data_IF_907442517107
#
_entry.id   IF_907442517107
#
_cell.length_a   1.000
_cell.length_b   1.000
_cell.length_c   1.000
_cell.angle_alpha   90.00
_cell.angle_beta   90.00
_cell.angle_gamma   90.00
#
_symmetry.space_group_name_H-M   'P 1'
#
loop_
_entity.id
_entity.type
_entity.pdbx_description
1 polymer ?
#
# COMPACT_ATOMS: atom_id res chain seq x y z
N UNK A 1 6.45 -10.39 2.20
CA UNK A 1 5.89 -9.33 1.76
C UNK A 1 5.09 -10.13 0.61
N UNK A 2 4.06 -9.96 -0.20
CA UNK A 2 3.30 -9.40 -0.66
C UNK A 2 2.68 -8.42 -1.45
N UNK A 3 2.54 -8.50 -2.31
CA UNK A 3 1.76 -7.05 -3.54
C UNK A 3 0.57 -7.42 -4.25
N UNK A 4 -0.78 -7.21 -4.16
CA UNK A 4 -1.50 -8.06 -5.05
C UNK A 4 -2.67 -6.44 -5.50
N UNK A 5 -2.62 -6.35 -7.17
CA UNK A 5 -3.53 -5.63 -7.60
C UNK A 5 -4.98 -6.30 -8.16
N UNK A 6 -6.33 -5.54 -7.24
CA UNK A 6 -7.12 -5.30 -7.55
C UNK A 6 -8.04 -4.39 -8.27
N UNK A 7 -8.96 -4.70 -8.94
CA UNK A 7 -9.63 -3.51 -8.99
C UNK A 7 -11.86 -3.90 -8.82
N UNK A 8 -12.59 -2.63 -8.55
CA UNK A 8 -13.87 -2.87 -8.79
C UNK A 8 -14.17 -2.48 -9.86
N UNK A 9 -13.42 -2.24 -11.21
CA UNK A 9 -14.24 -1.78 -12.73
C UNK A 9 -13.51 -0.60 -12.81
N UNK A 10 -14.13 0.80 -11.76
CA UNK A 10 -13.62 1.84 -11.58
C UNK A 10 -12.21 1.71 -11.38
N UNK A 11 -11.85 1.25 -9.99
CA UNK A 11 -10.68 1.74 -9.35
C UNK A 11 -9.89 0.50 -9.38
N UNK A 12 -8.35 0.78 -9.31
CA UNK A 12 -7.22 0.22 -9.12
C UNK A 12 -6.95 -0.01 -7.15
N UNK A 13 -6.45 -0.94 -7.07
CA UNK A 13 -6.53 -1.09 -5.34
C UNK A 13 -5.23 -2.54 -5.19
N UNK A 14 -4.17 -1.44 -4.58
CA UNK A 14 -2.91 -2.06 -4.35
C UNK A 14 -3.01 -2.69 -2.97
N UNK A 15 -2.85 -3.77 -3.12
CA UNK A 15 -2.91 -4.68 -1.42
C UNK A 15 -1.59 -4.81 -1.05
N UNK A 16 -0.86 -4.14 0.19
CA UNK A 16 0.47 -4.60 0.96
C UNK A 16 0.21 -5.58 1.97
N UNK A 17 1.32 -6.83 1.90
CA UNK A 17 0.79 -7.09 3.21
C UNK A 17 2.20 -7.94 3.80
N UNK A 18 2.67 -7.24 4.96
CA UNK A 18 4.06 -7.83 5.41
C UNK A 18 3.94 -9.03 6.33
N UNK A 19 3.76 -10.24 5.67
CA UNK A 19 4.22 -11.52 6.37
C UNK A 19 5.62 -11.36 7.43
N UNK A 20 6.16 -10.76 7.66
CA UNK A 20 7.56 -10.62 8.55
C UNK A 20 7.29 -9.88 9.73
N UNK A 21 8.05 -9.96 10.68
CA UNK A 21 8.23 -9.09 12.03
C UNK A 21 8.99 -7.51 11.58
N UNK A 22 9.79 -7.90 10.57
CA UNK A 22 10.65 -6.59 10.35
C UNK A 22 9.76 -5.52 9.73
N UNK A 23 10.25 -4.36 9.60
CA UNK A 23 9.74 -3.17 8.75
C UNK A 23 9.96 -3.09 7.02
N UNK A 24 9.07 -3.16 6.33
CA UNK A 24 9.80 -2.67 5.24
C UNK A 24 9.21 -1.54 4.32
N UNK A 25 9.81 -1.26 3.67
CA UNK A 25 9.49 0.38 3.03
C UNK A 25 9.69 -0.13 1.54
N UNK A 26 8.68 0.55 1.29
CA UNK A 26 8.18 0.32 -0.68
C UNK A 26 8.20 1.59 -1.27
N UNK A 27 8.70 1.40 -2.06
CA UNK A 27 9.25 2.82 -3.00
C UNK A 27 7.80 3.19 -4.08
N UNK A 28 6.89 4.05 -4.28
CA UNK A 28 6.31 4.40 -4.89
C UNK A 28 6.29 5.37 -6.08
N UNK A 29 7.05 5.27 -6.58
CA UNK A 29 7.89 6.00 -7.58
C UNK A 29 7.38 7.82 -8.12
N UNK A 30 7.41 7.92 -6.82
CA UNK A 30 6.08 9.64 -7.38
C UNK A 30 4.69 9.51 -7.72
N UNK A 31 4.17 8.08 -7.65
CA UNK A 31 2.55 8.12 -8.09
C UNK A 31 1.63 8.19 -7.00
N UNK A 32 1.27 9.06 -7.10
CA UNK A 32 -0.08 9.47 -5.89
C UNK A 32 -1.00 8.35 -5.46
N UNK A 33 -1.25 7.66 -4.64
CA UNK A 33 -2.12 7.44 -4.12
C UNK A 33 -2.67 7.73 -2.35
N UNK A 34 -4.14 6.93 -2.24
CA UNK A 34 -4.68 7.52 -1.36
C UNK A 34 -4.82 5.99 -0.24
N UNK A 35 -4.22 5.87 0.84
CA UNK A 35 -4.42 4.24 1.62
C UNK A 35 -5.92 4.88 1.88
N UNK A 36 -6.72 3.64 2.05
CA UNK A 36 -8.40 4.10 2.22
C UNK A 36 -8.56 3.11 3.41
N UNK A 37 -7.57 2.78 4.71
CA UNK A 37 -7.38 2.68 5.62
C UNK A 37 -7.64 3.44 6.84
N UNK A 38 -7.01 4.32 6.55
CA UNK A 38 -6.50 5.40 7.08
C UNK A 38 -7.08 7.15 6.18
N UNK A 39 -6.92 7.26 5.26
CA UNK A 39 -7.67 8.14 4.28
C UNK A 39 -6.32 9.14 3.60
N UNK A 40 -5.05 8.55 4.53
CA UNK A 40 -3.85 9.40 3.90
C UNK A 40 -3.26 9.53 2.53
N UNK A 41 -3.26 10.54 2.22
CA UNK A 41 -2.69 10.46 1.12
C UNK A 41 -0.82 9.94 1.20
N UNK A 42 -0.17 9.48 -0.18
CA UNK A 42 0.82 9.03 0.11
C UNK A 42 1.95 8.97 -1.39
N UNK A 43 2.96 9.43 -1.76
CA UNK A 43 3.00 9.54 -3.21
C UNK A 43 4.56 9.36 -3.42
N UNK A 44 5.63 9.13 -1.96
CA UNK A 44 7.27 8.56 -2.12
C UNK A 44 7.14 7.31 -2.13
N UNK A 45 6.90 7.02 -0.53
CA UNK A 45 6.73 5.80 -0.10
C UNK A 45 6.16 5.63 1.04
N UNK A 46 5.91 4.20 1.22
CA UNK A 46 5.32 3.84 2.21
C UNK A 46 5.80 2.76 3.37
N UNK A 47 5.87 3.09 4.49
CA UNK A 47 6.59 2.04 5.43
C UNK A 47 5.19 1.20 5.92
N UNK A 48 5.81 -0.29 5.91
CA UNK A 48 4.70 -1.14 6.58
C UNK A 48 5.51 -2.19 7.65
N UNK A 49 5.16 -1.94 8.70
CA UNK A 49 5.12 -2.41 10.44
C UNK A 49 5.43 -3.98 10.10
N UNK A 50 5.98 -4.55 11.18
CA UNK A 50 5.90 -5.91 11.10
C UNK A 50 4.50 -6.62 10.92
N UNK A 51 4.03 -7.09 10.24
CA UNK A 51 2.72 -8.01 10.26
C UNK A 51 1.19 -7.16 9.99
N UNK A 52 2.02 -6.04 9.02
CA UNK A 52 0.60 -5.10 8.73
C UNK A 52 0.31 -4.97 7.43
N UNK A 53 -0.68 -4.59 7.12
CA UNK A 53 -1.33 -4.10 5.99
C UNK A 53 -1.71 -2.86 5.40
N UNK A 54 -1.17 -2.41 3.85
CA UNK A 54 -2.26 -1.36 3.67
C UNK A 54 -2.83 -1.60 2.07
N UNK A 55 -3.73 -0.88 2.06
CA UNK A 55 -4.56 -0.61 0.96
C UNK A 55 -4.52 0.31 0.49
N UNK A 56 -3.43 0.86 -0.74
CA UNK A 56 -3.67 1.83 -1.69
C UNK A 56 -4.73 2.23 -2.95
N UNK A 57 -5.63 2.91 -3.08
CA UNK A 57 -6.47 3.53 -3.79
C UNK A 57 -5.29 4.41 -4.95
N UNK A 58 -5.85 3.85 -6.24
CA UNK A 58 -4.86 4.97 -7.72
C UNK A 58 -5.74 6.14 -7.80
#
# INVERSE_FOLDING_TARGET
MSAQIRTDGENEFLFLMNFSNETKKINLHNQLYQDILNGDEVNTSISLDGFSVKVLRK
#
